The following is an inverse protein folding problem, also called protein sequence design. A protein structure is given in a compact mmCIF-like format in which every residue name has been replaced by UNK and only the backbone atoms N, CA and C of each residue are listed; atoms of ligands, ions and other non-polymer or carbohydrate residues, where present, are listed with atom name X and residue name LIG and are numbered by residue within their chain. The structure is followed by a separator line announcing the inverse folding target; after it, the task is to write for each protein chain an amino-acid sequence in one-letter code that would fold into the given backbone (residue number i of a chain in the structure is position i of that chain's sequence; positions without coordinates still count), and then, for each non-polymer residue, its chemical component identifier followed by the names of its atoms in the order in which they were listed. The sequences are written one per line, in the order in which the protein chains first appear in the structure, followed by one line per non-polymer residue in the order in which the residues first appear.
data_IF_162193103355
#
_entry.id   IF_162193103355
#
_cell.length_a   1.000
_cell.length_b   1.000
_cell.length_c   1.000
_cell.angle_alpha   90.00
_cell.angle_beta   90.00
_cell.angle_gamma   90.00
#
_symmetry.space_group_name_H-M   'P 1'
#
loop_
_entity.id
_entity.type
_entity.pdbx_description
1 polymer ?
#
# COMPACT_ATOMS: atom_id res chain seq x y z
N UNK A 1 -6.57 -10.51 28.20
CA UNK A 1 -5.63 -10.90 27.39
C UNK A 1 -4.99 -12.47 27.52
N UNK A 2 -5.34 -13.19 26.37
CA UNK A 2 -4.31 -14.74 26.61
C UNK A 2 -2.71 -14.58 26.75
N UNK A 3 -2.31 -15.54 27.24
CA UNK A 3 -0.90 -15.76 28.03
C UNK A 3 -0.26 -16.10 26.16
N UNK A 4 -0.88 -16.48 25.22
CA UNK A 4 -0.37 -16.60 23.46
C UNK A 4 -0.32 -15.49 23.20
N UNK A 5 -1.39 -14.34 23.37
CA UNK A 5 -1.98 -12.98 22.62
C UNK A 5 -0.43 -12.07 23.47
N UNK A 6 -0.36 -12.16 24.30
CA UNK A 6 0.52 -11.38 25.38
C UNK A 6 2.26 -11.73 24.50
N UNK A 7 2.19 -12.94 24.07
CA UNK A 7 3.79 -13.51 24.18
C UNK A 7 4.02 -13.11 22.52
N UNK A 8 2.84 -12.71 21.81
CA UNK A 8 3.02 -12.26 20.18
C UNK A 8 3.14 -10.93 20.68
N UNK A 9 2.56 -10.38 21.40
CA UNK A 9 2.74 -9.10 21.36
C UNK A 9 3.76 -8.50 22.14
N UNK A 10 4.72 -8.82 22.71
CA UNK A 10 6.06 -8.85 23.35
C UNK A 10 6.98 -9.16 21.99
N UNK A 11 6.86 -9.81 20.91
CA UNK A 11 7.82 -9.40 20.14
C UNK A 11 7.88 -7.73 19.39
N UNK A 12 6.22 -7.99 19.11
CA UNK A 12 5.90 -6.51 18.56
C UNK A 12 6.35 -5.57 18.90
N UNK A 13 6.55 -5.27 20.91
CA UNK A 13 6.52 -4.41 21.44
C UNK A 13 8.24 -4.21 21.59
N UNK A 14 9.03 -5.23 21.42
CA UNK A 14 10.36 -5.44 21.64
C UNK A 14 11.44 -4.84 20.05
N UNK A 15 10.31 -5.15 19.23
CA UNK A 15 10.94 -5.07 17.52
C UNK A 15 10.85 -3.81 16.99
N UNK A 16 9.42 -3.06 17.18
CA UNK A 16 8.78 -2.05 16.87
C UNK A 16 8.01 -1.10 17.13
N UNK A 17 7.30 -0.52 16.60
CA UNK A 17 6.22 0.38 17.00
C UNK A 17 4.70 -0.13 17.17
N UNK A 18 4.43 -0.03 18.46
CA UNK A 18 2.77 -0.98 19.28
C UNK A 18 1.93 0.03 20.06
N UNK A 19 1.12 0.37 19.42
CA UNK A 19 0.16 1.12 19.91
C UNK A 19 0.21 0.98 21.14
N UNK A 20 -0.14 2.13 22.15
CA UNK A 20 -0.34 2.03 23.73
C UNK A 20 -1.42 1.52 24.41
N UNK A 21 -2.44 1.31 23.41
CA UNK A 21 -3.32 0.33 24.27
C UNK A 21 -3.08 -1.22 24.79
N UNK A 22 -2.40 -1.96 23.56
CA UNK A 22 -1.42 -3.27 23.25
C UNK A 22 -0.27 -2.70 24.91
N UNK A 23 0.27 -1.67 24.75
CA UNK A 23 1.13 -1.54 25.57
C UNK A 23 0.69 -1.96 26.89
N UNK A 24 -0.50 -1.53 27.07
CA UNK A 24 -0.78 -1.16 28.47
C UNK A 24 -1.59 -2.52 28.91
N UNK A 25 -2.26 -3.32 27.62
CA UNK A 25 -2.97 -4.57 27.87
C UNK A 25 -2.31 -5.48 28.07
N UNK A 26 -0.68 -5.73 27.56
CA UNK A 26 0.37 -6.85 27.75
C UNK A 26 1.04 -6.08 29.11
N UNK A 27 1.21 -5.00 29.77
CA UNK A 27 1.53 -4.60 31.18
C UNK A 27 0.56 -4.77 32.20
N UNK A 28 -0.82 -4.98 31.91
CA UNK A 28 -1.52 -5.63 32.72
C UNK A 28 -1.12 -7.27 33.30
N UNK A 29 -1.58 -7.85 31.80
CA UNK A 29 -1.28 -8.96 32.06
C UNK A 29 0.25 -9.50 32.77
N UNK A 30 1.02 -9.10 32.34
CA UNK A 30 2.95 -8.98 32.50
C UNK A 30 2.66 -8.79 34.61
N UNK A 31 1.66 -8.02 35.06
CA UNK A 31 1.45 -7.90 36.33
C UNK A 31 0.96 -9.40 36.88
N UNK A 32 -0.09 -9.89 36.74
CA UNK A 32 -0.47 -11.13 36.80
C UNK A 32 -0.05 -12.45 36.49
N UNK A 33 0.79 -12.72 35.43
CA UNK A 33 1.55 -13.91 35.15
C UNK A 33 3.02 -13.17 34.88
N UNK A 34 3.42 -14.54 35.69
CA UNK A 34 5.14 -14.50 36.17
C UNK A 34 5.30 -15.36 34.94
N UNK A 35 4.62 -16.53 34.21
CA UNK A 35 5.89 -16.69 33.28
C UNK A 35 6.00 -15.76 32.21
N UNK A 36 4.56 -15.01 31.79
CA UNK A 36 4.79 -14.22 30.60
C UNK A 36 6.26 -12.48 30.82
N UNK A 37 5.97 -12.64 32.34
CA UNK A 37 7.04 -11.93 32.70
C UNK A 37 8.77 -12.62 32.29
N UNK A 38 8.65 -13.57 32.78
CA UNK A 38 9.94 -14.53 32.49
C UNK A 38 10.28 -14.37 30.72
N UNK A 39 9.35 -14.47 30.23
CA UNK A 39 9.41 -14.50 28.72
C UNK A 39 9.97 -12.97 27.93
N UNK A 40 9.14 -12.02 29.22
CA UNK A 40 9.39 -10.39 28.39
C UNK A 40 10.71 -10.49 28.98
N UNK A 41 11.17 -10.68 29.77
CA UNK A 41 12.77 -10.40 30.35
C UNK A 41 13.82 -11.00 29.75
N UNK A 42 13.63 -12.27 28.85
CA UNK A 42 14.47 -13.42 28.40
C UNK A 42 14.34 -12.26 26.76
N UNK A 43 13.42 -11.88 26.47
CA UNK A 43 12.90 -10.72 25.50
C UNK A 43 13.92 -9.79 25.11
N UNK A 44 13.62 -9.05 26.53
CA UNK A 44 14.64 -8.19 26.46
C UNK A 44 16.44 -8.27 27.08
N UNK A 45 16.48 -9.04 26.89
CA UNK A 45 17.80 -9.61 27.56
C UNK A 45 18.59 -9.95 25.91
N UNK A 46 17.64 -10.56 25.38
CA UNK A 46 17.96 -10.77 23.74
C UNK A 46 18.45 -9.48 23.10
N UNK A 47 17.18 -8.67 23.10
CA UNK A 47 17.15 -7.34 22.17
C UNK A 47 18.60 -6.29 22.91
N UNK A 48 18.83 -6.31 24.21
CA UNK A 48 19.96 -5.78 24.52
C UNK A 48 21.10 -6.63 23.98
N UNK A 49 21.27 -7.44 24.04
CA UNK A 49 23.15 -8.20 23.17
C UNK A 49 22.82 -7.76 21.57
N UNK A 50 21.37 -7.76 20.93
CA UNK A 50 21.39 -7.32 19.81
C UNK A 50 21.42 -5.71 19.61
N UNK A 51 21.59 -4.61 19.93
CA UNK A 51 21.07 -3.32 20.37
C UNK A 51 22.82 -3.18 20.76
N UNK A 52 23.25 -3.92 21.52
CA UNK A 52 24.91 -3.58 21.75
C UNK A 52 26.09 -4.17 20.41
N UNK A 53 25.54 -4.58 18.87
CA UNK A 53 26.05 -5.17 18.13
C UNK A 53 26.17 -3.63 17.51
N UNK A 54 27.62 -2.90 17.02
CA UNK A 54 27.89 -1.50 16.67
C UNK A 54 27.24 -1.95 14.78
N UNK A 55 26.34 -0.74 14.50
CA UNK A 55 26.12 -0.98 13.17
C UNK A 55 26.83 0.17 12.17
N UNK A 56 27.36 -1.13 11.13
CA UNK A 56 27.92 -0.99 10.04
C UNK A 56 28.20 0.02 9.12
N UNK A 57 28.82 1.33 9.47
CA UNK A 57 28.56 2.41 8.47
C UNK A 57 28.96 1.57 7.16
N UNK A 58 27.65 1.97 5.89
CA UNK A 58 27.40 1.52 4.99
C UNK A 58 29.02 1.97 3.70
N UNK A 59 29.38 1.65 3.08
CA UNK A 59 30.42 2.33 2.32
C UNK A 59 30.09 3.46 1.70
N UNK A 60 30.94 4.08 1.56
CA UNK A 60 31.06 5.56 0.33
C UNK A 60 30.65 5.29 -0.66
N UNK A 61 29.30 6.17 -1.31
CA UNK A 61 28.58 5.89 -2.54
C UNK A 61 27.75 4.93 -2.14
N UNK A 62 27.08 4.20 -1.33
CA UNK A 62 26.16 3.02 -1.39
C UNK A 62 25.05 3.55 -1.37
N UNK A 63 24.30 4.62 -0.77
CA UNK A 63 23.26 5.03 -1.01
C UNK A 63 22.85 5.63 -2.07
N UNK A 64 23.95 6.43 -2.75
CA UNK A 64 23.85 6.84 -4.76
C UNK A 64 23.39 5.46 -5.18
N UNK A 65 24.33 4.46 -5.03
CA UNK A 65 24.53 3.72 -6.10
C UNK A 65 22.79 2.59 -5.65
N UNK A 66 22.33 2.37 -4.26
CA UNK A 66 21.15 1.79 -4.20
C UNK A 66 19.83 2.84 -4.49
N UNK A 67 19.90 4.02 -4.51
CA UNK A 67 18.76 4.72 -5.15
C UNK A 67 18.60 4.67 -6.53
N UNK A 68 20.26 4.44 -7.42
CA UNK A 68 20.23 4.28 -8.62
C UNK A 68 19.59 3.33 -8.85
N UNK A 69 19.73 1.88 -8.46
CA UNK A 69 19.35 0.60 -8.97
C UNK A 69 17.79 0.34 -8.60
N UNK A 70 17.21 1.05 -7.14
CA UNK A 70 15.71 0.99 -6.75
C UNK A 70 15.43 1.85 -8.08
N UNK A 71 15.62 3.00 -8.60
CA UNK A 71 14.39 3.86 -9.45
C UNK A 71 14.55 2.54 -10.86
N UNK A 72 15.83 2.25 -10.53
CA UNK A 72 15.29 1.05 -12.68
C UNK A 72 14.82 0.22 -12.08
N UNK A 73 14.21 -0.69 -10.89
CA UNK A 73 13.58 -1.83 -10.89
C UNK A 73 12.15 -0.84 -10.85
N UNK A 74 11.92 -0.16 -10.51
CA UNK A 74 10.79 0.52 -10.18
C UNK A 74 9.81 1.37 -11.75
N UNK A 75 11.24 1.90 -12.46
CA UNK A 75 10.97 2.06 -13.64
C UNK A 75 10.58 1.55 -14.73
N UNK A 76 11.37 -0.01 -14.49
CA UNK A 76 10.97 -1.00 -15.55
C UNK A 76 9.62 -1.28 -15.68
N UNK A 77 9.01 -0.89 -16.81
CA UNK A 77 7.03 -1.68 -16.73
C UNK A 77 7.50 -3.21 -16.87
N UNK A 78 7.03 -4.18 -16.41
CA UNK A 78 6.14 -5.41 -16.90
C UNK A 78 5.76 -5.43 -17.96
N UNK A 79 6.61 -5.47 -19.03
CA UNK A 79 5.89 -5.61 -20.58
C UNK A 79 5.82 -7.05 -20.90
N UNK A 80 4.30 -7.63 -20.15
CA UNK A 80 3.50 -8.62 -20.63
C UNK A 80 3.15 -8.29 -21.98
N UNK A 81 3.17 -7.55 -22.77
CA UNK A 81 2.78 -7.37 -24.04
C UNK A 81 4.26 -8.08 -25.41
N UNK A 82 5.28 -7.65 -25.19
CA UNK A 82 5.77 -7.63 -25.76
C UNK A 82 5.89 -9.23 -26.84
N UNK A 83 5.31 -10.62 -25.67
CA UNK A 83 5.24 -12.01 -26.31
C UNK A 83 4.03 -12.17 -27.39
N UNK A 84 2.82 -11.20 -26.69
CA UNK A 84 1.77 -11.96 -27.49
C UNK A 84 1.35 -11.26 -28.56
N UNK A 85 2.37 -10.14 -29.08
CA UNK A 85 2.25 -9.21 -30.48
C UNK A 85 3.10 -10.09 -30.89
N UNK A 86 3.91 -10.90 -31.01
CA UNK A 86 5.27 -11.88 -31.68
C UNK A 86 3.87 -13.21 -32.30
N UNK A 87 3.24 -13.69 -31.15
CA UNK A 87 2.40 -14.86 -31.47
C UNK A 87 1.18 -14.61 -32.10
N UNK A 88 0.53 -13.24 -32.61
CA UNK A 88 -0.30 -13.08 -33.19
C UNK A 88 -0.13 -12.18 -35.13
N UNK A 89 0.91 -12.39 -34.93
CA UNK A 89 1.32 -11.54 -36.79
C UNK A 89 0.89 -12.76 -37.21
N UNK A 90 -0.46 -12.73 -38.15
CA UNK A 90 -0.84 -13.89 -39.26
C UNK A 90 -0.58 -13.28 -40.65
N UNK A 91 -0.33 -13.90 -41.46
CA UNK A 91 0.17 -13.49 -43.02
C UNK A 91 -1.01 -12.87 -43.92
N UNK A 92 -0.46 -11.77 -44.53
CA UNK A 92 -1.93 -11.18 -45.14
C UNK A 92 -2.77 -11.92 -45.76
N UNK A 93 -2.75 -13.50 -46.26
CA UNK A 93 -3.51 -14.09 -47.36
C UNK A 93 -4.88 -14.67 -46.36
N UNK A 94 -4.94 -14.73 -45.44
CA UNK A 94 -5.97 -15.29 -44.27
C UNK A 94 -7.01 -13.87 -43.70
N UNK A 95 -6.47 -12.42 -44.46
CA UNK A 95 -7.55 -11.19 -43.95
C UNK A 95 -8.97 -10.97 -44.23
N UNK A 96 -9.56 -11.36 -45.18
CA UNK A 96 -10.67 -11.39 -45.33
C UNK A 96 -11.63 -12.51 -44.89
N UNK A 97 -10.75 -13.69 -44.15
CA UNK A 97 -11.83 -15.08 -43.49
C UNK A 97 -11.81 -14.20 -42.29
N UNK A 98 -10.12 -13.89 -41.59
CA UNK A 98 -9.92 -13.48 -40.22
C UNK A 98 -10.91 -12.00 -39.61
N UNK A 99 -11.37 -10.91 -40.97
CA UNK A 99 -12.35 -10.06 -40.56
C UNK A 99 -13.64 -10.34 -40.33
N UNK A 100 -14.44 -11.64 -40.76
CA UNK A 100 -15.61 -11.84 -40.34
C UNK A 100 -15.61 -12.80 -39.40
N UNK A 101 -15.09 -13.04 -39.10
CA UNK A 101 -14.66 -14.25 -37.61
C UNK A 101 -14.75 -13.14 -36.81
N UNK A 102 -13.62 -11.87 -36.81
CA UNK A 102 -13.65 -11.00 -35.37
C UNK A 102 -14.54 -10.25 -35.60
N UNK A 103 -15.42 -9.74 -36.54
CA UNK A 103 -16.82 -9.53 -36.70
C UNK A 103 -17.46 -9.81 -35.77
N UNK A 104 -17.27 -11.06 -35.61
CA UNK A 104 -18.53 -11.76 -35.23
C UNK A 104 -18.32 -11.48 -33.96
N UNK A 105 -17.06 -11.72 -33.67
CA UNK A 105 -16.23 -12.13 -31.98
C UNK A 105 -16.60 -10.85 -31.46
N UNK A 106 -16.48 -9.75 -32.20
CA UNK A 106 -16.51 -8.78 -31.33
C UNK A 106 -18.25 -7.97 -31.24
N UNK A 107 -18.98 -8.66 -32.50
CA UNK A 107 -20.36 -8.46 -31.97
C UNK A 107 -20.62 -9.48 -31.08
N UNK A 108 -20.44 -10.55 -30.84
CA UNK A 108 -20.38 -11.63 -29.93
C UNK A 108 -20.02 -10.96 -28.73
N UNK A 109 -18.76 -10.40 -28.58
CA UNK A 109 -18.06 -9.51 -27.37
C UNK A 109 -18.70 -8.52 -26.55
N UNK A 110 -19.37 -7.60 -27.55
CA UNK A 110 -20.14 -6.55 -27.66
C UNK A 110 -21.36 -6.46 -26.90
N UNK A 111 -21.87 -7.89 -27.90
CA UNK A 111 -23.56 -7.97 -27.03
C UNK A 111 -23.66 -8.58 -25.20
N UNK A 112 -21.80 -9.16 -25.10
CA UNK A 112 -21.86 -9.88 -23.68
C UNK A 112 -21.35 -8.28 -22.93
N UNK A 113 -20.57 -7.34 -23.42
CA UNK A 113 -20.09 -6.22 -23.03
C UNK A 113 -21.66 -5.18 -22.58
N UNK A 114 -22.18 -4.96 -23.69
CA UNK A 114 -23.26 -4.32 -23.31
C UNK A 114 -24.57 -5.38 -22.90
N UNK A 115 -24.61 -6.68 -22.60
CA UNK A 115 -25.64 -7.11 -21.42
C UNK A 115 -24.92 -6.03 -20.23
N UNK A 116 -26.04 -5.35 -19.77
CA UNK A 116 -25.72 -5.29 -17.82
C UNK A 116 -25.09 -7.19 -17.77
N UNK A 117 -24.09 -6.91 -16.63
CA UNK A 117 -23.51 -8.34 -16.40
C UNK A 117 -24.24 -8.13 -15.29
N UNK A 118 -24.56 -9.52 -15.25
CA UNK A 118 -25.87 -10.27 -13.91
C UNK A 118 -24.20 -9.80 -12.84
N UNK A 119 -24.90 -8.53 -11.92
CA UNK A 119 -23.69 -8.10 -11.17
C UNK A 119 -23.21 -9.09 -10.17
N UNK A 120 -21.87 -9.28 -10.50
CA UNK A 120 -21.13 -10.10 -9.74
C UNK A 120 -21.24 -10.18 -8.25
N UNK A 121 -21.77 -11.71 -7.78
CA UNK A 121 -22.31 -11.58 -6.53
C UNK A 121 -20.50 -11.54 -5.39
N UNK A 122 -20.26 -11.33 -6.48
CA UNK A 122 -18.59 -10.89 -5.76
C UNK A 122 -18.38 -9.73 -5.09
N UNK A 123 -17.94 -10.16 -3.42
CA UNK A 123 -18.21 -9.01 -2.77
C UNK A 123 -17.75 -7.56 -3.05
N UNK A 124 -18.39 -6.51 -2.85
CA UNK A 124 -17.57 -5.54 -3.54
C UNK A 124 -16.48 -5.33 -2.51
N UNK A 125 -15.54 -4.64 -3.00
CA UNK A 125 -14.08 -4.12 -1.90
C UNK A 125 -14.56 -3.54 -0.63
N UNK A 126 -15.74 -2.88 -0.82
CA UNK A 126 -16.67 -2.42 0.07
C UNK A 126 -17.17 -3.24 1.20
N UNK A 127 -17.86 -4.52 0.53
CA UNK A 127 -18.08 -5.37 0.93
C UNK A 127 -17.22 -6.38 1.85
N UNK A 128 -15.87 -6.70 1.52
CA UNK A 128 -15.38 -7.80 1.61
C UNK A 128 -14.12 -7.12 3.14
N UNK A 129 -14.58 -5.14 2.91
CA UNK A 129 -13.81 -4.26 4.54
C UNK A 129 -15.24 -4.05 5.42
N UNK A 130 -15.90 -4.70 5.08
CA UNK A 130 -17.52 -3.59 5.73
C UNK A 130 -17.09 -4.59 7.44
N UNK A 131 -16.87 -5.73 7.20
CA UNK A 131 -16.57 -6.58 8.81
C UNK A 131 -15.72 -6.01 9.72
N UNK A 132 -14.50 -5.30 9.06
CA UNK A 132 -13.57 -4.52 9.85
C UNK A 132 -13.81 -3.29 9.92
N UNK A 133 -14.73 -2.20 9.12
CA UNK A 133 -15.13 -1.47 9.85
C UNK A 133 -15.83 -1.15 11.06
N UNK A 134 -15.26 -0.82 12.45
CA UNK A 134 -15.81 -0.85 13.86
C UNK A 134 -16.72 0.30 13.89
N UNK A 135 -17.71 1.00 14.51
CA UNK A 135 -18.79 1.66 15.07
C UNK A 135 -17.86 2.80 15.24
N UNK A 136 -16.56 3.19 15.67
CA UNK A 136 -15.69 4.17 16.19
C UNK A 136 -15.26 4.73 14.49
N UNK A 137 -14.44 3.89 14.08
CA UNK A 137 -14.05 4.16 12.68
C UNK A 137 -15.08 4.57 11.78
N UNK A 138 -16.50 4.23 11.77
CA UNK A 138 -17.07 4.85 11.02
C UNK A 138 -17.63 6.34 11.54
N UNK A 139 -18.13 6.83 13.09
CA UNK A 139 -18.18 7.90 13.54
C UNK A 139 -16.90 8.89 12.96
N UNK A 140 -15.65 8.33 12.71
CA UNK A 140 -14.81 9.14 12.65
C UNK A 140 -14.91 9.65 11.01
N UNK A 141 -15.48 9.18 10.37
CA UNK A 141 -15.47 9.32 8.88
C UNK A 141 -15.91 10.79 7.84
N UNK A 142 -16.78 11.40 8.97
CA UNK A 142 -16.92 12.72 8.74
C UNK A 142 -16.59 13.51 8.65
N UNK A 143 -15.43 13.71 9.81
CA UNK A 143 -14.00 14.64 10.27
C UNK A 143 -13.12 13.86 9.35
N UNK A 144 -12.53 12.91 8.95
CA UNK A 144 -11.36 12.80 7.88
C UNK A 144 -12.02 13.62 6.56
N UNK A 145 -13.08 13.64 6.04
CA UNK A 145 -13.37 14.10 4.46
C UNK A 145 -13.43 15.35 4.58
N UNK A 146 -14.14 16.36 5.93
CA UNK A 146 -13.48 17.31 5.87
C UNK A 146 -11.69 17.63 6.00
N UNK A 147 -11.16 17.17 6.84
CA UNK A 147 -9.75 17.10 6.69
C UNK A 147 -9.13 16.91 5.41
N UNK A 148 -9.88 15.98 4.79
CA UNK A 148 -9.15 15.38 3.42
C UNK A 148 -9.28 16.92 2.33
N UNK A 149 -10.47 17.36 2.53
CA UNK A 149 -11.31 18.36 1.74
C UNK A 149 -9.99 20.14 2.00
N UNK A 150 -9.47 20.50 3.24
CA UNK A 150 -8.87 20.59 3.51
C UNK A 150 -7.51 20.55 2.91
N UNK A 151 -7.00 19.51 3.06
CA UNK A 151 -5.69 19.37 2.52
C UNK A 151 -5.73 19.22 0.52
N UNK A 152 -6.51 18.90 0.48
CA UNK A 152 -6.94 19.21 -0.97
C UNK A 152 -6.79 20.56 -1.28
N UNK A 153 -7.90 21.51 -0.99
CA UNK A 153 -7.59 23.08 -1.04
C UNK A 153 -6.64 23.75 -1.04
N UNK A 154 -5.79 23.57 0.18
CA UNK A 154 -4.05 23.53 0.44
C UNK A 154 -3.21 23.12 -1.25
N UNK A 155 -3.12 21.66 -1.32
CA UNK A 155 -2.51 21.43 -2.68
C UNK A 155 -2.76 22.26 -4.12
N UNK A 156 -4.41 22.32 -3.93
CA UNK A 156 -4.86 23.17 -4.70
C UNK A 156 -4.17 24.91 -5.27
N UNK A 157 -3.74 24.83 -4.12
CA UNK A 157 -3.14 26.77 -3.58
C UNK A 157 -1.32 27.02 -4.44
N UNK A 158 -0.87 25.92 -4.17
CA UNK A 158 0.53 25.37 -4.21
C UNK A 158 0.88 25.09 -5.90
N UNK A 159 -0.32 24.86 -6.08
CA UNK A 159 -0.18 25.00 -8.20
C UNK A 159 -0.74 25.86 -8.87
N UNK A 160 -1.13 27.29 -8.33
CA UNK A 160 -1.20 28.26 -8.56
C UNK A 160 0.09 29.19 -8.50
N UNK A 161 0.75 29.55 -9.99
CA UNK A 161 2.22 30.01 -10.20
C UNK A 161 2.09 31.27 -9.57
N UNK A 162 2.99 31.46 -9.00
CA UNK A 162 3.09 33.11 -8.21
C UNK A 162 3.32 34.22 -10.07
N UNK A 163 1.93 34.95 -10.00
CA UNK A 163 2.18 36.22 -10.64
C UNK A 163 3.18 37.10 -10.38
N UNK A 164 4.52 37.00 -10.95
CA UNK A 164 5.79 37.83 -10.45
C UNK A 164 4.99 39.11 -10.79
N UNK A 165 4.26 39.73 -10.15
CA UNK A 165 4.33 41.59 -10.24
C UNK A 165 5.29 42.29 -10.41
N UNK A 166 5.85 42.61 -11.94
CA UNK A 166 6.70 43.30 -11.59
C UNK A 166 6.76 44.88 -11.12
N UNK A 167 8.21 44.71 -10.57
CA UNK A 167 8.39 45.96 -9.63
C UNK A 167 8.54 47.25 -10.27
N UNK A 168 8.15 48.08 -9.69
CA UNK A 168 8.14 49.63 -10.56
C UNK A 168 9.34 50.13 -10.48
N UNK A 169 9.83 50.65 -11.80
CA UNK A 169 10.93 51.11 -12.11
C UNK A 169 11.31 52.11 -11.45
N UNK A 170 12.10 52.71 -10.70
CA UNK A 170 12.35 53.80 -10.07
C UNK A 170 12.91 54.74 -11.02
N UNK A 171 12.73 56.24 -10.82
CA UNK A 171 12.60 57.19 -11.64
C UNK A 171 14.40 57.56 -12.37
#
# INVERSE_FOLDING_TARGET
MQCLEARDALLEITTGRTPPDLRRAVAAHLADCPECRAVAGELEETAALLRAVPDPAPPDGFWPDFMLRLEERIREPVTVGGRLRRWFRTPPSLVPAAATAAAALVFAISSVVLRPPLPPTAPSPAALVAPYITDSMRALMPHLDEAVQIWQSGLGAENAEPLLEPLPQAP
#
